data_IF_585004656497
#
_entry.id   IF_585004656497
#
_cell.length_a   1.000
_cell.length_b   1.000
_cell.length_c   1.000
_cell.angle_alpha   90.00
_cell.angle_beta   90.00
_cell.angle_gamma   90.00
#
_symmetry.space_group_name_H-M   'P 1'
#
loop_
_entity.id
_entity.type
_entity.pdbx_description
1 polymer ?
#
# COMPACT_ATOMS: atom_id res chain seq x y z
N UNK A 1 -0.14 -0.88 10.03
CA UNK A 1 1.11 -0.14 8.94
C UNK A 1 2.10 0.21 10.49
N UNK A 2 1.96 1.03 11.22
CA UNK A 2 3.10 1.45 12.39
C UNK A 2 3.69 0.06 12.34
N UNK A 3 2.95 -1.03 13.46
CA UNK A 3 3.12 -2.36 13.90
C UNK A 3 4.38 -3.14 13.13
N UNK A 4 3.90 -2.96 11.74
CA UNK A 4 3.96 -3.67 10.54
C UNK A 4 6.04 -3.02 10.45
N UNK A 5 6.30 -1.71 10.70
CA UNK A 5 7.21 -0.98 10.54
C UNK A 5 8.32 -1.23 11.84
N UNK A 6 7.32 -1.38 13.30
CA UNK A 6 7.77 -1.97 14.11
C UNK A 6 8.79 -3.43 14.20
N UNK A 7 7.53 -4.40 13.92
CA UNK A 7 8.47 -5.47 13.26
C UNK A 7 9.56 -5.81 12.34
N UNK A 8 9.90 -4.81 11.38
CA UNK A 8 10.66 -5.05 10.43
C UNK A 8 12.53 -4.45 10.93
N UNK A 9 12.06 -3.60 12.08
CA UNK A 9 13.05 -2.80 12.67
C UNK A 9 13.70 -4.16 13.79
N UNK A 10 12.78 -4.36 14.60
CA UNK A 10 13.13 -6.00 15.31
C UNK A 10 13.77 -6.61 14.88
N UNK A 11 13.12 -7.28 13.57
CA UNK A 11 13.71 -8.43 12.57
C UNK A 11 15.55 -7.59 12.19
N UNK A 12 15.60 -6.19 12.27
CA UNK A 12 17.21 -6.18 12.00
C UNK A 12 18.07 -6.29 12.85
N UNK A 13 17.64 -5.97 14.06
CA UNK A 13 18.17 -5.58 15.54
C UNK A 13 18.20 -7.26 16.04
N UNK A 14 17.28 -8.21 15.52
CA UNK A 14 17.61 -9.96 16.49
C UNK A 14 18.00 -10.96 15.11
N UNK A 15 18.39 -10.17 13.80
CA UNK A 15 19.39 -10.91 12.86
C UNK A 15 20.76 -10.11 13.31
N UNK A 16 21.15 -8.92 13.56
CA UNK A 16 22.47 -8.57 13.56
C UNK A 16 22.52 -7.56 12.34
N UNK A 17 21.63 -7.46 11.25
CA UNK A 17 21.77 -6.94 9.97
C UNK A 17 23.20 -6.16 10.03
N UNK A 18 22.80 -5.13 11.32
CA UNK A 18 24.04 -3.93 10.94
C UNK A 18 25.46 -4.41 11.12
N UNK A 19 25.90 -5.22 12.46
CA UNK A 19 27.25 -5.60 12.83
C UNK A 19 27.66 -6.54 11.21
N UNK A 20 26.58 -7.69 11.22
CA UNK A 20 27.37 -7.94 9.64
C UNK A 20 27.25 -7.40 8.34
N UNK A 21 26.67 -6.46 7.92
CA UNK A 21 27.25 -5.41 7.05
C UNK A 21 28.41 -5.05 7.30
N UNK A 22 28.55 -4.58 8.24
CA UNK A 22 30.28 -3.71 9.21
C UNK A 22 30.67 -4.71 8.83
N UNK A 23 30.98 -5.96 9.08
CA UNK A 23 31.70 -7.03 8.77
C UNK A 23 32.11 -7.46 7.36
N UNK A 24 30.95 -7.89 6.26
CA UNK A 24 31.22 -7.62 5.03
C UNK A 24 32.07 -6.48 4.58
N UNK A 25 31.52 -5.19 4.93
CA UNK A 25 31.91 -3.82 4.58
C UNK A 25 33.60 -4.05 4.54
N UNK A 26 34.22 -4.27 6.01
CA UNK A 26 35.41 -4.67 6.34
C UNK A 26 36.52 -5.71 5.61
N UNK A 27 35.97 -6.90 5.23
CA UNK A 27 36.01 -8.11 4.64
C UNK A 27 36.71 -7.37 3.46
N UNK A 28 35.49 -6.86 2.32
CA UNK A 28 35.52 -5.99 0.99
C UNK A 28 36.68 -4.88 0.76
N UNK A 29 36.90 -4.56 2.01
CA UNK A 29 37.76 -3.48 1.97
C UNK A 29 39.79 -4.18 2.12
N UNK A 30 39.33 -5.36 3.14
CA UNK A 30 40.63 -5.99 2.71
C UNK A 30 40.91 -6.62 1.90
N UNK A 31 40.36 -7.22 0.92
CA UNK A 31 40.36 -7.95 -0.23
C UNK A 31 40.63 -6.88 -0.93
N UNK A 32 40.01 -5.95 -1.05
CA UNK A 32 40.97 -4.37 -2.37
C UNK A 32 42.17 -3.92 -1.92
N UNK A 33 42.52 -4.12 -0.52
CA UNK A 33 43.88 -3.74 -0.03
C UNK A 33 44.59 -4.60 -0.62
N UNK A 34 44.49 -5.95 -0.71
CA UNK A 34 45.41 -6.72 -1.25
C UNK A 34 45.35 -7.10 -2.86
N UNK A 35 44.33 -6.53 -3.18
CA UNK A 35 43.90 -6.65 -4.68
C UNK A 35 45.24 -5.22 -5.06
N UNK A 36 45.55 -3.87 -4.51
CA UNK A 36 45.84 -2.72 -5.14
C UNK A 36 47.24 -3.28 -4.37
N UNK A 37 47.42 -4.22 -3.31
CA UNK A 37 48.77 -4.13 -3.23
C UNK A 37 49.68 -5.44 -4.04
N UNK A 38 48.93 -5.88 -4.88
CA UNK A 38 49.51 -7.37 -5.98
C UNK A 38 49.51 -6.36 -6.88
N UNK A 39 49.02 -5.66 -7.43
CA UNK A 39 48.82 -4.26 -8.42
C UNK A 39 50.19 -3.52 -8.73
N UNK A 40 50.56 -2.84 -7.10
CA UNK A 40 51.87 -2.33 -6.69
C UNK A 40 53.10 -3.29 -7.14
N UNK A 41 52.87 -4.35 -6.76
CA UNK A 41 54.07 -5.89 -6.61
C UNK A 41 54.46 -6.19 -8.23
N UNK A 42 53.31 -6.20 -8.86
CA UNK A 42 53.38 -6.44 -10.10
C UNK A 42 53.61 -5.16 -11.05
N UNK A 43 54.53 -3.90 -10.56
CA UNK A 43 54.89 -3.26 -11.14
C UNK A 43 53.69 -2.67 -12.20
N UNK A 44 52.31 -2.81 -12.30
CA UNK A 44 51.36 -2.38 -13.01
C UNK A 44 51.49 -0.63 -13.09
N UNK A 45 51.58 -0.56 -14.52
CA UNK A 45 51.35 1.25 -14.68
C UNK A 45 50.54 2.05 -13.64
N UNK A 46 50.41 3.17 -13.39
CA UNK A 46 50.22 3.89 -12.23
C UNK A 46 48.29 3.92 -12.79
N UNK A 47 48.15 4.17 -14.10
CA UNK A 47 46.87 4.33 -14.85
C UNK A 47 46.13 2.58 -14.29
N UNK A 48 46.92 1.69 -14.96
CA UNK A 48 46.21 0.27 -14.55
C UNK A 48 45.54 0.65 -12.89
N UNK A 49 46.51 0.56 -12.27
CA UNK A 49 45.95 0.84 -10.99
C UNK A 49 45.04 1.46 -10.41
N UNK A 50 45.34 2.82 -11.14
CA UNK A 50 43.64 3.35 -10.65
C UNK A 50 42.90 3.10 -11.41
N UNK A 51 42.23 2.73 -12.73
CA UNK A 51 41.57 1.96 -13.26
C UNK A 51 40.86 0.41 -12.26
N UNK A 52 42.13 0.16 -12.17
CA UNK A 52 41.59 -1.08 -10.72
C UNK A 52 40.57 -1.18 -9.60
N UNK A 53 41.15 0.47 -8.82
CA UNK A 53 41.06 1.06 -7.99
C UNK A 53 39.58 1.67 -8.12
N UNK A 54 39.37 2.32 -9.40
CA UNK A 54 38.05 2.67 -9.86
C UNK A 54 37.00 1.31 -9.77
N UNK A 55 37.35 0.57 -10.32
CA UNK A 55 36.26 -0.86 -10.50
C UNK A 55 36.04 -1.72 -9.69
N UNK A 56 36.89 -1.68 -8.39
CA UNK A 56 37.26 -2.37 -7.28
C UNK A 56 36.02 -1.60 -6.20
N UNK A 57 35.52 -0.52 -6.26
CA UNK A 57 34.73 0.65 -5.21
C UNK A 57 33.32 0.32 -6.43
N UNK A 58 33.56 -0.01 -7.70
CA UNK A 58 32.26 0.04 -8.13
C UNK A 58 31.66 -1.50 -7.63
N UNK A 59 32.52 -2.21 -8.14
CA UNK A 59 32.31 -3.96 -7.05
C UNK A 59 31.96 -4.04 -6.07
N UNK A 60 32.36 -2.97 -4.58
CA UNK A 60 31.91 -3.08 -3.76
C UNK A 60 30.83 -2.38 -3.26
N UNK A 61 30.64 -1.54 -3.85
CA UNK A 61 29.45 -0.74 -3.71
C UNK A 61 28.30 -1.17 -4.35
N UNK A 62 28.57 -2.56 -5.68
CA UNK A 62 27.06 -3.54 -5.96
C UNK A 62 27.11 -4.64 -4.93
N UNK A 63 28.18 -4.85 -4.25
CA UNK A 63 27.91 -6.03 -3.25
C UNK A 63 27.81 -5.92 -2.16
N UNK A 64 27.55 -4.62 -1.46
CA UNK A 64 27.13 -3.57 -0.09
C UNK A 64 25.54 -3.40 -0.25
N UNK A 65 25.15 -2.97 -1.74
CA UNK A 65 23.75 -2.82 -2.41
C UNK A 65 22.95 -4.21 -2.66
N UNK A 66 23.61 -5.26 -2.85
CA UNK A 66 22.84 -6.64 -2.51
C UNK A 66 22.36 -6.95 -1.48
N UNK A 67 23.77 -6.92 -0.76
CA UNK A 67 23.83 -7.31 1.07
C UNK A 67 22.56 -6.53 1.47
N UNK A 68 22.50 -5.30 1.72
CA UNK A 68 21.11 -4.56 2.12
C UNK A 68 19.82 -5.23 1.40
N UNK A 69 19.74 -4.73 0.17
CA UNK A 69 18.56 -5.70 -0.08
C UNK A 69 18.10 -7.68 0.38
N UNK A 70 19.23 -8.36 0.62
CA UNK A 70 18.96 -9.38 0.92
C UNK A 70 18.85 -9.05 2.82
N UNK A 71 19.30 -8.06 3.51
CA UNK A 71 18.79 -8.25 4.74
C UNK A 71 17.72 -7.62 4.66
N UNK A 72 17.17 -6.12 4.05
CA UNK A 72 15.61 -6.02 4.34
C UNK A 72 15.11 -7.05 3.82
N UNK A 73 15.06 -7.85 2.61
CA UNK A 73 13.81 -8.94 2.65
C UNK A 73 13.94 -9.76 3.55
N UNK A 74 14.88 -10.57 3.93
CA UNK A 74 15.08 -11.01 5.10
C UNK A 74 14.30 -10.66 6.67
N UNK A 75 14.05 -9.45 6.70
CA UNK A 75 13.89 -8.30 7.90
C UNK A 75 12.27 -8.37 7.36
N UNK A 76 11.95 -8.32 6.05
CA UNK A 76 10.30 -8.19 5.92
C UNK A 76 9.93 -9.66 6.23
N UNK A 77 10.44 -10.89 6.01
CA UNK A 77 9.83 -12.13 6.03
C UNK A 77 9.26 -12.17 7.78
N UNK A 78 10.73 -11.50 8.62
CA UNK A 78 10.73 -12.15 9.44
C UNK A 78 9.52 -11.33 10.36
N UNK A 79 9.33 -9.87 9.76
CA UNK A 79 8.08 -9.02 10.50
C UNK A 79 7.20 -9.86 9.99
N UNK A 80 6.55 -10.13 8.88
CA UNK A 80 6.15 -10.92 8.73
C UNK A 80 5.44 -12.35 9.69
N UNK A 81 6.54 -12.97 9.58
CA UNK A 81 6.02 -14.16 10.76
C UNK A 81 6.27 -13.87 12.14
N UNK A 82 7.02 -12.53 12.87
CA UNK A 82 6.21 -11.77 14.40
C UNK A 82 4.99 -11.19 14.37
N UNK A 83 4.51 -11.01 13.14
CA UNK A 83 3.06 -10.24 13.54
C UNK A 83 2.05 -10.80 13.05
N UNK A 84 2.17 -12.02 12.19
CA UNK A 84 1.31 -13.29 12.18
C UNK A 84 1.30 -14.29 14.13
N UNK A 85 1.93 -13.68 14.93
CA UNK A 85 1.44 -14.20 16.03
C UNK A 85 1.23 -13.28 16.90
N UNK A 86 0.78 -12.27 16.55
CA UNK A 86 0.02 -10.96 16.72
C UNK A 86 -1.28 -10.74 16.25
N UNK A 87 -2.03 -9.97 16.95
CA UNK A 87 -2.99 -9.36 16.93
C UNK A 87 -3.13 -8.67 15.87
N UNK A 88 -2.03 -8.10 15.31
CA UNK A 88 -1.69 -6.79 14.07
C UNK A 88 -1.63 -7.77 12.73
N UNK A 89 -2.24 -7.21 11.61
CA UNK A 89 -1.92 -7.66 10.34
C UNK A 89 -1.01 -7.49 10.04
N UNK A 90 -0.16 -8.57 9.71
CA UNK A 90 1.30 -8.72 8.59
C UNK A 90 1.31 -7.67 7.47
N UNK A 91 -0.55 -7.84 6.57
CA UNK A 91 -0.38 -7.04 5.58
C UNK A 91 0.01 -5.68 5.97
N UNK A 92 -0.22 -4.91 7.07
CA UNK A 92 0.11 -3.59 7.39
C UNK A 92 1.55 -3.25 6.66
N UNK A 93 2.89 -4.22 6.73
CA UNK A 93 3.99 -3.78 6.40
C UNK A 93 4.01 -4.02 4.69
N UNK A 94 3.63 -4.82 4.21
CA UNK A 94 3.23 -4.94 2.60
C UNK A 94 2.59 -3.39 2.15
N UNK A 95 1.32 -3.09 3.03
CA UNK A 95 0.70 -2.24 2.36
C UNK A 95 1.49 -0.66 2.67
N UNK A 96 2.29 -0.30 3.75
CA UNK A 96 3.04 0.56 4.10
C UNK A 96 4.11 0.91 3.08
N UNK A 97 5.00 -0.55 2.64
CA UNK A 97 6.16 -0.84 1.46
C UNK A 97 6.08 0.02 -0.02
N UNK A 98 4.46 -1.12 -0.25
CA UNK A 98 4.11 -0.21 -1.47
C UNK A 98 3.76 1.35 -1.81
N UNK A 99 2.94 1.98 -0.29
CA UNK A 99 2.42 3.18 -0.70
C UNK A 99 3.74 4.04 -0.36
N UNK A 100 4.81 3.79 0.18
CA UNK A 100 5.86 4.38 0.52
C UNK A 100 6.95 4.35 -1.39
N UNK A 101 7.24 3.18 -1.75
CA UNK A 101 7.24 2.46 -3.32
C UNK A 101 6.62 4.28 -3.93
N UNK A 102 4.95 3.72 -4.00
CA UNK A 102 4.19 5.15 -4.92
C UNK A 102 4.69 6.43 -4.28
N UNK A 103 4.93 6.66 -3.42
CA UNK A 103 5.06 8.16 -2.37
C UNK A 103 6.61 8.62 -3.01
N UNK A 104 7.00 7.61 -3.41
CA UNK A 104 8.98 8.21 -3.65
C UNK A 104 9.20 8.21 -5.41
N UNK A 105 8.52 7.98 -6.14
CA UNK A 105 8.00 7.99 -7.47
C UNK A 105 7.72 9.66 -8.07
N UNK A 106 7.16 10.17 -6.73
CA UNK A 106 6.42 11.69 -6.95
C UNK A 106 7.94 12.33 -6.21
N UNK A 107 7.61 12.40 -5.13
CA UNK A 107 8.71 12.92 -4.10
C UNK A 107 9.65 11.86 -3.33
N UNK A 108 11.13 12.26 -3.56
CA UNK A 108 11.93 11.74 -2.59
C UNK A 108 12.00 11.82 -0.83
N UNK A 109 11.06 10.84 -0.35
CA UNK A 109 11.06 10.65 1.27
C UNK A 109 12.64 10.88 1.37
N UNK A 110 12.72 11.49 2.27
CA UNK A 110 14.36 11.42 2.65
C UNK A 110 14.52 10.65 3.87
N UNK A 111 15.54 10.06 4.30
CA UNK A 111 16.07 8.94 4.86
C UNK A 111 15.72 7.59 4.47
N UNK A 112 14.28 7.46 4.94
CA UNK A 112 13.67 5.90 4.73
C UNK A 112 13.81 5.42 3.86
N UNK A 113 13.85 5.84 2.74
CA UNK A 113 14.18 5.17 1.41
C UNK A 113 15.93 4.92 0.71
N UNK A 114 16.79 5.84 1.86
CA UNK A 114 18.22 5.60 1.32
C UNK A 114 18.53 4.37 2.42
N UNK A 115 18.07 4.23 3.40
CA UNK A 115 18.02 3.36 4.38
C UNK A 115 17.65 1.98 4.11
N UNK A 116 16.16 2.21 3.57
CA UNK A 116 15.48 0.42 3.95
C UNK A 116 14.59 0.82 2.08
N UNK A 117 15.26 0.88 0.81
CA UNK A 117 15.13 0.99 -0.25
C UNK A 117 14.43 0.07 -0.69
N UNK A 118 12.81 0.41 -1.02
CA UNK A 118 12.03 -0.26 -1.99
C UNK A 118 12.42 -0.83 -3.21
N UNK A 119 12.10 -2.82 -3.25
CA UNK A 119 12.18 -3.39 -4.38
C UNK A 119 11.07 -4.41 -5.26
N UNK A 120 11.08 -4.64 -6.10
CA UNK A 120 9.56 -5.42 -6.22
C UNK A 120 10.02 -6.82 -6.27
N UNK A 121 11.30 -7.31 -5.35
CA UNK A 121 11.54 -8.80 -5.15
C UNK A 121 11.50 -8.54 -3.64
N UNK A 122 11.25 -7.73 -2.74
CA UNK A 122 10.61 -7.44 -1.22
C UNK A 122 9.36 -7.62 -1.38
N UNK A 123 8.61 -6.76 -2.35
CA UNK A 123 7.16 -7.05 -2.25
C UNK A 123 6.84 -8.54 -2.87
N UNK A 124 7.84 -9.27 -3.83
CA UNK A 124 6.83 -10.47 -4.30
C UNK A 124 7.20 -11.88 -3.19
N UNK A 125 8.78 -11.35 -2.25
CA UNK A 125 8.81 -12.46 -1.26
C UNK A 125 7.69 -12.22 0.21
N UNK A 126 7.70 -10.63 0.48
CA UNK A 126 6.29 -10.68 1.21
C UNK A 126 5.11 -11.12 0.68
N UNK A 127 4.74 -11.19 -0.21
CA UNK A 127 3.20 -11.95 -0.87
C UNK A 127 2.70 -12.83 -0.67
N UNK A 128 4.55 -13.66 -1.26
CA UNK A 128 4.26 -15.23 -1.33
C UNK A 128 4.27 -15.67 0.06
N UNK A 129 5.19 -15.17 1.06
CA UNK A 129 5.33 -15.31 2.72
C UNK A 129 3.71 -15.39 3.12
N UNK A 130 3.23 -14.59 3.00
CA UNK A 130 1.93 -14.38 3.25
C UNK A 130 1.09 -15.34 2.67
N UNK A 131 1.18 -15.48 1.44
CA UNK A 131 0.36 -16.73 0.47
C UNK A 131 0.52 -18.45 1.43
N UNK A 132 1.55 -18.48 1.73
CA UNK A 132 2.35 -19.12 2.69
C UNK A 132 1.44 -19.50 4.10
N UNK A 133 1.71 -18.47 4.52
CA UNK A 133 0.74 -18.56 5.77
C UNK A 133 -0.50 -18.63 6.11
N UNK A 134 -1.03 -18.36 4.47
CA UNK A 134 -2.73 -18.42 4.04
C UNK A 134 -3.88 -17.16 5.15
N UNK A 135 -2.28 -15.97 5.15
CA UNK A 135 -3.09 -14.82 5.67
C UNK A 135 -3.67 -13.62 4.10
N UNK A 136 -5.44 -13.56 4.00
CA UNK A 136 -5.28 -13.27 3.03
C UNK A 136 -4.69 -11.45 2.72
N UNK A 137 -4.61 -11.15 1.49
CA UNK A 137 -3.95 -9.42 1.29
C UNK A 137 -4.95 -8.81 1.06
N UNK A 138 -5.46 -8.18 2.09
CA UNK A 138 -6.57 -7.24 2.69
C UNK A 138 -6.02 -5.97 2.91
N UNK A 139 -5.24 -5.05 1.90
CA UNK A 139 -4.55 -3.85 2.12
C UNK A 139 -5.81 -2.59 3.11
N UNK A 140 -7.05 -2.75 2.18
CA UNK A 140 -7.85 -1.47 2.76
C UNK A 140 -8.16 -1.90 4.24
N UNK A 141 -7.60 -2.82 4.80
CA UNK A 141 -8.46 -2.96 6.27
C UNK A 141 -7.05 -2.45 7.27
N UNK A 142 -5.79 -2.32 6.57
CA UNK A 142 -4.59 -1.77 7.60
C UNK A 142 -4.22 -0.46 7.29
N UNK A 143 -5.00 0.13 6.29
CA UNK A 143 -4.73 1.35 6.17
C UNK A 143 -6.25 2.59 5.98
N UNK A 144 -6.12 3.76 6.49
CA UNK A 144 -7.00 4.63 6.49
C UNK A 144 -7.57 5.11 5.01
N UNK A 145 -7.09 4.61 3.81
CA UNK A 145 -7.10 5.09 2.41
C UNK A 145 -8.34 4.04 1.77
N UNK A 146 -9.52 4.80 0.98
CA UNK A 146 -10.54 4.86 0.58
C UNK A 146 -11.34 3.76 1.62
N UNK A 147 -11.34 4.10 2.77
CA UNK A 147 -12.58 3.92 3.55
C UNK A 147 -13.60 4.85 3.42
N UNK A 148 -14.95 4.07 3.64
CA UNK A 148 -16.41 5.11 3.92
C UNK A 148 -16.19 5.22 5.60
N UNK A 149 -16.34 6.65 5.36
CA UNK A 149 -16.77 7.53 6.39
C UNK A 149 -17.74 8.81 6.52
N UNK A 150 -18.25 9.41 7.67
CA UNK A 150 -19.40 9.87 7.84
C UNK A 150 -18.55 11.54 7.85
N UNK A 151 -19.11 12.12 7.15
CA UNK A 151 -19.08 13.67 7.51
C UNK A 151 -20.29 14.36 7.63
N UNK A 152 -20.21 15.88 8.11
CA UNK A 152 -21.54 17.03 8.26
C UNK A 152 -21.21 17.30 7.80
N UNK A 153 -22.51 18.41 7.41
CA UNK A 153 -22.31 19.81 6.30
C UNK A 153 -23.93 20.46 6.63
N UNK A 154 -23.44 22.11 6.83
CA UNK A 154 -24.59 22.34 6.79
C UNK A 154 -25.06 22.56 5.76
N UNK A 155 -26.59 22.42 5.88
CA UNK A 155 -27.51 22.52 4.48
C UNK A 155 -29.00 23.38 5.20
N UNK A 156 -28.85 24.55 5.04
CA UNK A 156 -30.19 25.40 5.22
C UNK A 156 -29.85 25.83 6.92
N UNK A 157 -28.73 25.60 7.39
CA UNK A 157 -28.75 25.49 9.21
C UNK A 157 -29.07 24.19 9.62
N UNK A 158 -29.07 23.08 8.78
CA UNK A 158 -30.14 21.44 9.72
C UNK A 158 -28.23 20.81 9.62
N UNK A 159 -28.20 20.40 10.24
CA UNK A 159 -26.82 19.40 10.47
C UNK A 159 -26.96 18.13 9.22
N UNK A 160 -26.70 18.09 7.95
CA UNK A 160 -27.20 16.86 6.97
C UNK A 160 -25.62 15.89 7.55
N UNK A 161 -25.93 14.69 7.81
CA UNK A 161 -24.73 13.86 7.58
C UNK A 161 -24.70 13.06 5.99
N UNK A 162 -23.29 13.07 5.81
CA UNK A 162 -23.17 12.60 4.33
C UNK A 162 -21.95 11.25 4.46
N UNK A 163 -21.98 10.06 3.85
CA UNK A 163 -20.94 9.25 3.62
C UNK A 163 -20.07 9.68 2.86
N UNK A 164 -18.90 9.56 2.69
CA UNK A 164 -17.79 9.97 1.82
C UNK A 164 -16.63 9.02 2.03
N UNK A 165 -15.88 9.08 0.77
CA UNK A 165 -15.11 8.23 0.55
C UNK A 165 -13.64 8.81 -0.30
N UNK A 166 -12.63 8.85 0.23
CA UNK A 166 -11.34 9.75 -0.35
C UNK A 166 -11.87 10.64 -0.75
N UNK A 167 -12.76 11.92 0.31
CA UNK A 167 -13.48 13.24 -0.20
C UNK A 167 -14.55 13.14 -1.10
N UNK A 168 -14.67 12.38 -1.77
CA UNK A 168 -16.22 12.43 -2.64
C UNK A 168 -17.03 12.04 -1.84
N UNK A 169 -17.98 13.09 -2.02
CA UNK A 169 -19.35 12.65 -1.37
C UNK A 169 -19.74 11.35 -2.14
N UNK A 170 -20.76 10.72 -1.61
CA UNK A 170 -21.25 9.32 -2.16
C UNK A 170 -22.97 10.10 -2.17
N UNK A 171 -23.34 10.26 -0.91
CA UNK A 171 -24.50 10.48 -0.74
C UNK A 171 -24.77 11.54 0.78
N UNK A 172 -25.77 12.09 0.44
CA UNK A 172 -26.40 12.87 1.46
C UNK A 172 -27.66 12.04 2.36
N UNK A 173 -27.49 11.66 3.24
CA UNK A 173 -28.43 10.86 4.02
C UNK A 173 -29.50 11.24 5.06
N UNK A 174 -30.81 10.90 4.40
CA UNK A 174 -32.01 11.24 4.70
C UNK A 174 -32.34 10.39 6.00
N UNK A 175 -33.28 10.72 7.27
CA UNK A 175 -33.66 9.76 8.09
C UNK A 175 -34.13 8.40 7.30
N UNK A 176 -34.39 7.34 8.33
CA UNK A 176 -34.57 6.18 7.47
C UNK A 176 -35.97 5.91 7.73
N UNK A 177 -36.68 4.50 6.91
CA UNK A 177 -38.08 4.42 7.00
C UNK A 177 -38.23 3.80 8.55
N UNK A 178 -39.57 4.11 9.31
CA UNK A 178 -39.90 3.74 10.64
C UNK A 178 -39.07 5.14 11.65
N UNK A 179 -38.41 6.33 10.95
CA UNK A 179 -37.79 6.80 11.97
C UNK A 179 -36.53 6.68 12.72
N UNK A 180 -35.96 5.89 11.84
CA UNK A 180 -33.98 5.87 11.83
C UNK A 180 -33.38 7.04 11.96
N UNK A 181 -32.83 7.06 12.16
CA UNK A 181 -31.90 8.35 12.30
C UNK A 181 -30.82 8.41 11.08
N UNK A 182 -30.44 9.69 10.66
CA UNK A 182 -29.74 9.79 9.94
C UNK A 182 -28.51 9.10 9.77
N UNK A 183 -27.98 9.57 10.84
CA UNK A 183 -26.80 9.61 11.34
C UNK A 183 -26.00 7.59 11.60
N UNK A 184 -27.18 6.96 12.04
CA UNK A 184 -27.14 5.82 12.34
C UNK A 184 -27.53 5.10 11.19
N UNK A 185 -28.24 5.15 10.27
CA UNK A 185 -28.71 4.86 9.03
C UNK A 185 -27.15 4.96 8.03
N UNK A 186 -26.60 5.96 7.92
CA UNK A 186 -25.76 6.57 7.64
C UNK A 186 -24.14 5.81 7.96
N UNK A 187 -24.12 5.67 9.16
CA UNK A 187 -22.76 4.65 9.57
C UNK A 187 -23.10 3.28 9.19
N UNK A 188 -24.65 2.64 9.21
CA UNK A 188 -25.00 1.23 7.98
C UNK A 188 -24.30 1.63 6.70
N UNK A 189 -24.90 2.41 6.09
CA UNK A 189 -24.16 2.24 4.68
C UNK A 189 -22.70 2.74 4.89
N UNK A 190 -21.85 3.16 5.53
CA UNK A 190 -20.65 3.31 5.37
C UNK A 190 -20.18 1.94 5.77
N UNK A 191 -20.46 1.28 6.22
CA UNK A 191 -20.21 0.10 7.13
C UNK A 191 -19.86 -1.29 6.35
N UNK A 192 -21.58 -1.34 5.58
CA UNK A 192 -21.67 -1.99 4.34
C UNK A 192 -21.11 -1.89 3.17
N UNK A 193 -20.59 -0.67 2.87
CA UNK A 193 -19.43 -0.31 1.82
C UNK A 193 -18.02 -0.54 2.34
N UNK A 194 -18.22 -0.22 3.49
CA UNK A 194 -16.31 -1.02 4.18
C UNK A 194 -16.65 -2.10 3.49
N UNK A 195 -17.22 -3.48 3.81
CA UNK A 195 -16.91 -4.66 4.04
C UNK A 195 -17.12 -5.26 2.29
N UNK A 196 -17.80 -4.78 2.06
CA UNK A 196 -17.83 -4.60 0.12
C UNK A 196 -16.56 -4.53 -0.63
N UNK A 197 -16.16 -2.81 -0.24
CA UNK A 197 -15.11 -3.04 -0.78
C UNK A 197 -13.74 -3.72 -0.35
N UNK A 198 -13.56 -4.18 1.36
CA UNK A 198 -12.31 -5.41 1.98
C UNK A 198 -12.60 -6.34 0.64
N UNK A 199 -13.91 -6.52 0.51
CA UNK A 199 -14.04 -8.34 -0.37
C UNK A 199 -13.21 -8.42 -2.06
N UNK A 200 -12.50 -7.18 -1.86
CA UNK A 200 -11.94 -7.79 -3.66
C UNK A 200 -12.97 -7.36 -4.52
N UNK A 201 -14.13 -6.25 -4.58
CA UNK A 201 -14.95 -6.19 -5.49
C UNK A 201 -14.68 -5.66 -6.65
N UNK A 202 -14.75 -5.87 -7.87
CA UNK A 202 -14.70 -5.52 -9.34
C UNK A 202 -15.62 -4.59 -10.00
N UNK A 203 -15.09 -3.37 -10.73
CA UNK A 203 -16.18 -2.44 -11.34
C UNK A 203 -17.10 -3.09 -12.09
N UNK A 204 -17.43 -4.62 -12.38
CA UNK A 204 -18.25 -5.17 -13.08
C UNK A 204 -19.45 -5.66 -12.27
N UNK A 205 -18.87 -5.77 -10.82
CA UNK A 205 -19.64 -6.24 -9.67
C UNK A 205 -20.74 -5.15 -9.07
N UNK A 206 -20.47 -3.50 -9.81
CA UNK A 206 -20.81 -2.79 -9.49
C UNK A 206 -22.56 -2.35 -10.18
N UNK A 207 -23.62 -2.16 -10.25
CA UNK A 207 -24.54 -2.17 -11.42
C UNK A 207 -25.71 -1.56 -11.03
N UNK A 208 -26.52 -0.89 -11.85
CA UNK A 208 -27.89 -0.11 -11.16
C UNK A 208 -28.56 -0.47 -12.27
N UNK A 209 -30.04 -0.55 -12.69
CA UNK A 209 -31.35 -0.94 -13.09
C UNK A 209 -31.92 0.33 -13.54
N UNK A 210 -31.69 0.02 -15.02
CA UNK A 210 -32.48 1.39 -15.24
C UNK A 210 -34.38 2.22 -14.80
N UNK A 211 -34.51 3.05 -14.13
CA UNK A 211 -35.13 3.34 -13.39
C UNK A 211 -35.66 2.66 -11.94
N UNK A 212 -34.82 2.05 -11.40
CA UNK A 212 -35.09 1.69 -9.97
C UNK A 212 -34.03 2.39 -9.48
N UNK A 213 -33.86 2.77 -8.13
CA UNK A 213 -33.58 3.53 -7.20
C UNK A 213 -32.89 2.21 -6.41
N UNK A 214 -31.82 1.46 -6.81
CA UNK A 214 -30.88 0.57 -6.16
C UNK A 214 -29.83 0.56 -6.97
N UNK A 215 -28.61 0.90 -5.88
CA UNK A 215 -27.11 0.07 -6.66
C UNK A 215 -26.94 -1.64 -6.30
N UNK A 216 -26.59 -1.62 -7.14
CA UNK A 216 -26.61 -3.94 -7.32
C UNK A 216 -25.11 -4.19 -6.56
N UNK A 217 -24.59 -5.04 -5.83
CA UNK A 217 -23.02 -5.00 -6.32
C UNK A 217 -23.26 -7.10 -6.06
N UNK A 218 -22.23 -7.48 -6.82
CA UNK A 218 -22.28 -8.92 -6.82
C UNK A 218 -23.78 -9.76 -6.86
N UNK A 219 -24.16 -9.07 -7.88
CA UNK A 219 -26.04 -9.36 -8.70
C UNK A 219 -26.97 -9.18 -7.41
N UNK A 220 -26.30 -8.71 -6.13
CA UNK A 220 -27.56 -8.55 -5.23
C UNK A 220 -28.00 -7.03 -5.02
N UNK A 221 -28.95 -6.34 -4.54
CA UNK A 221 -29.39 -5.61 -4.24
C UNK A 221 -28.77 -5.02 -3.25
N UNK A 222 -27.62 -4.11 -3.44
CA UNK A 222 -26.62 -3.36 -1.88
C UNK A 222 -27.37 -2.34 -0.86
N UNK A 223 -27.72 -1.03 -1.79
CA UNK A 223 -28.15 0.20 -1.41
C UNK A 223 -29.24 0.67 -2.15
N UNK A 224 -30.85 0.84 -1.30
CA UNK A 224 -31.68 0.91 -1.62
C UNK A 224 -31.89 3.23 -2.20
N UNK A 225 -31.79 3.48 -2.60
CA UNK A 225 -32.17 4.70 -2.23
C UNK A 225 -33.68 5.14 -1.74
N UNK A 226 -33.68 6.11 -1.05
CA UNK A 226 -35.11 6.49 -0.73
C UNK A 226 -35.11 8.37 -1.35
N UNK A 227 -36.65 8.35 -1.77
CA UNK A 227 -36.88 9.44 -1.90
C UNK A 227 -36.54 11.16 -1.28
N UNK A 228 -35.91 10.78 0.09
CA UNK A 228 -35.67 11.62 0.91
C UNK A 228 -34.36 12.09 0.67
N UNK A 229 -33.69 10.50 0.58
CA UNK A 229 -32.00 10.86 -0.04
C UNK A 229 -32.26 11.77 -1.18
N UNK A 230 -32.81 11.14 -2.13
CA UNK A 230 -32.81 12.43 -3.77
C UNK A 230 -32.94 13.37 -3.32
N UNK A 231 -33.94 13.75 -2.69
CA UNK A 231 -34.52 14.92 -2.07
C UNK A 231 -32.82 16.22 -1.73
N UNK A 232 -32.34 15.58 -0.36
CA UNK A 232 -31.25 16.26 0.18
C UNK A 232 -30.03 16.07 -0.89
N UNK A 233 -29.88 15.37 -1.90
CA UNK A 233 -28.79 15.24 -3.18
C UNK A 233 -29.34 15.84 -4.32
N UNK A 234 -30.68 16.65 -4.41
CA UNK A 234 -31.35 17.27 -5.98
C UNK A 234 -31.04 16.63 -6.86
N UNK A 235 -31.71 15.13 -6.21
CA UNK A 235 -31.40 14.12 -7.51
C UNK A 235 -33.13 13.86 -7.42
N UNK A 236 -33.14 12.71 -8.68
CA UNK A 236 -34.49 11.78 -8.95
C UNK A 236 -33.75 10.39 -8.07
N UNK A 237 -34.24 9.49 -7.33
CA UNK A 237 -34.08 8.36 -6.51
C UNK A 237 -33.02 7.43 -7.40
N UNK A 238 -33.63 7.51 -9.22
CA UNK A 238 -33.08 6.04 -9.74
C UNK A 238 -31.29 6.74 -10.08
N UNK A 239 -31.64 8.42 -10.03
CA UNK A 239 -30.63 9.08 -10.73
C UNK A 239 -28.92 9.27 -9.92
N UNK A 240 -29.94 9.43 -8.08
CA UNK A 240 -28.49 9.43 -7.32
C UNK A 240 -28.08 7.89 -7.00
N UNK A 241 -28.65 6.75 -7.43
CA UNK A 241 -29.06 5.34 -7.13
C UNK A 241 -27.39 5.48 -8.33
N UNK A 242 -27.34 5.97 -9.70
CA UNK A 242 -26.67 5.74 -10.61
C UNK A 242 -25.25 6.67 -10.41
N UNK A 243 -25.43 7.79 -9.51
CA UNK A 243 -24.45 8.92 -9.31
C UNK A 243 -23.67 7.69 -8.39
N UNK A 244 -24.36 7.44 -6.88
CA UNK A 244 -23.33 6.53 -6.16
C UNK A 244 -22.61 5.70 -7.06
N UNK A 245 -23.21 4.57 -7.52
CA UNK A 245 -22.79 3.77 -8.43
C UNK A 245 -21.22 3.41 -9.09
N UNK A 246 -21.76 5.47 -9.89
CA UNK A 246 -20.17 5.77 -10.33
C UNK A 246 -19.15 6.57 -9.51
N UNK A 247 -19.75 7.00 -8.00
CA UNK A 247 -18.87 7.16 -7.41
C UNK A 247 -17.76 5.87 -6.60
N UNK A 248 -18.96 4.87 -6.53
CA UNK A 248 -18.22 3.71 -6.36
C UNK A 248 -16.92 3.05 -7.62
N UNK A 249 -17.38 2.84 -8.72
CA UNK A 249 -16.91 2.59 -9.42
C UNK A 249 -15.20 3.37 -9.83
N UNK A 250 -15.48 4.44 -9.71
CA UNK A 250 -14.07 5.56 -9.44
C UNK A 250 -12.92 5.53 -8.22
N UNK A 251 -13.60 4.93 -7.10
CA UNK A 251 -13.13 4.48 -5.81
C UNK A 251 -12.25 2.97 -6.36
N UNK A 252 -13.00 2.42 -6.57
CA UNK A 252 -12.71 0.90 -7.22
C UNK A 252 -11.59 0.78 -8.10
N UNK A 253 -11.44 1.80 -9.00
CA UNK A 253 -10.52 2.00 -10.07
C UNK A 253 -9.41 3.01 -9.98
N UNK A 254 -9.53 4.28 -8.79
CA UNK A 254 -8.39 4.78 -8.75
C UNK A 254 -7.43 3.45 -7.79
N UNK A 255 -8.17 2.54 -6.89
CA UNK A 255 -7.68 1.57 -5.66
C UNK A 255 -6.31 0.58 -7.16
N UNK A 256 -7.21 0.10 -8.25
CA UNK A 256 -6.91 -0.73 -8.99
C UNK A 256 -5.44 0.62 -9.56
N UNK A 257 -5.90 1.16 -10.08
CA UNK A 257 -4.55 2.24 -10.24
C UNK A 257 -3.56 2.40 -9.79
N UNK A 258 -3.45 2.54 -8.30
CA UNK A 258 -2.60 2.61 -7.50
C UNK A 258 -1.95 1.70 -6.99
N UNK A 259 -2.19 0.71 -7.35
CA UNK A 259 -1.73 -0.44 -7.50
C UNK A 259 -1.07 -1.29 -8.48
N UNK A 260 -1.33 -0.77 -10.19
CA UNK A 260 -0.74 -1.12 -11.33
C UNK A 260 0.31 0.12 -11.17
N UNK A 261 0.63 1.10 -10.29
CA UNK A 261 1.56 2.31 -10.40
C UNK A 261 2.97 1.82 -9.91
N UNK A 262 2.34 0.29 -8.96
CA UNK A 262 3.46 -0.43 -8.03
C UNK A 262 4.77 -1.23 -8.91
N UNK A 263 6.16 -0.73 -9.02
CA UNK A 263 6.82 -1.59 -9.88
C UNK A 263 6.87 -2.77 -9.71
N UNK A 264 6.63 -3.71 -11.30
CA UNK A 264 6.94 -4.97 -11.04
C UNK A 264 8.13 -5.36 -11.32
N UNK A 265 8.37 -6.55 -10.92
CA UNK A 265 9.83 -7.17 -11.52
C UNK A 265 10.32 -7.46 -13.07
N UNK A 266 9.23 -7.61 -13.89
CA UNK A 266 9.25 -7.31 -15.33
C UNK A 266 9.83 -5.96 -15.57
N UNK A 267 9.89 -4.57 -14.85
CA UNK A 267 10.37 -3.82 -14.98
C UNK A 267 11.65 -2.81 -14.57
N UNK A 268 12.51 -4.21 -14.70
CA UNK A 268 13.94 -3.54 -14.34
C UNK A 268 14.22 -3.02 -15.96
N UNK A 269 14.91 -2.12 -15.99
CA UNK A 269 15.60 -1.13 -16.87
C UNK A 269 17.01 -2.24 -17.04
N UNK A 270 16.83 -2.93 -18.55
CA UNK A 270 18.25 -3.26 -18.77
C UNK A 270 19.38 -2.36 -18.47
N UNK A 271 19.63 -2.43 -17.70
CA UNK A 271 21.12 -1.85 -17.24
C UNK A 271 22.77 -2.55 -18.32
#
# INVERSE_FOLDING_TARGET
ELAGVLAHEIAHDAHHHMIALIREQSKLQNQMAIVLLAAIIGKMPGQDVGNIYVGAQLVQMAKLSTYGIKAETDADRTAVDYLSKTNYSPVGLLTFLERLSATTQIYEIPGITQTHPFTAERRTAMIARLNELKIPIARRRVSNNGKAMLKTEKVDEEDVVKVVIDEKVLMKVADGPNGQPAAERAQQIADKLNELLDGNVQLKDIKTKTGEPVVIARDKPFLRITEADAALNNQEAPDLARSVATTLKSVIWKQMMDLAMIPSEKEKPEK
#
